data_IF_877374728125
#
_entry.id   IF_877374728125
#
_cell.length_a   1.000
_cell.length_b   1.000
_cell.length_c   1.000
_cell.angle_alpha   90.00
_cell.angle_beta   90.00
_cell.angle_gamma   90.00
#
_symmetry.space_group_name_H-M   'P 1'
#
loop_
_entity.id
_entity.type
_entity.pdbx_description
1 polymer ?
#
# COMPACT_ATOMS: atom_id res chain seq x y z
N UNK A 1 16.97 21.80 -5.31
CA UNK A 1 17.27 21.61 -4.23
C UNK A 1 18.42 22.51 -3.58
N UNK A 2 19.43 22.43 -4.62
CA UNK A 2 20.98 23.51 -3.81
C UNK A 2 20.37 24.96 -4.38
N UNK A 3 19.56 25.58 -5.41
CA UNK A 3 19.26 27.02 -6.07
C UNK A 3 17.90 26.89 -4.65
N UNK A 4 17.02 26.69 -4.17
CA UNK A 4 16.01 26.19 -3.31
C UNK A 4 16.91 26.78 -1.65
N UNK A 5 17.75 26.17 -1.60
CA UNK A 5 18.61 26.50 -0.07
C UNK A 5 19.48 28.05 -0.40
N UNK A 6 20.27 28.19 -1.58
CA UNK A 6 20.43 29.48 -2.01
C UNK A 6 19.98 30.48 -2.06
N UNK A 7 17.87 30.40 -2.62
CA UNK A 7 17.40 31.16 -2.66
C UNK A 7 16.48 32.02 -1.01
N UNK A 8 17.14 30.59 0.08
CA UNK A 8 16.69 30.60 1.58
C UNK A 8 15.06 30.13 1.44
N UNK A 9 14.30 29.72 0.13
CA UNK A 9 12.93 29.59 0.37
C UNK A 9 12.78 28.05 0.98
N UNK A 10 12.55 28.70 2.26
CA UNK A 10 12.25 27.99 3.80
C UNK A 10 10.73 27.07 3.28
N UNK A 11 9.70 27.34 2.84
CA UNK A 11 8.53 26.95 2.74
C UNK A 11 8.23 25.80 1.44
N UNK A 12 9.15 25.99 0.09
CA UNK A 12 9.74 25.03 -0.88
C UNK A 12 10.49 23.81 -0.31
N UNK A 13 11.45 24.26 0.84
CA UNK A 13 12.36 23.45 1.18
C UNK A 13 12.15 22.53 2.33
N UNK A 14 10.97 22.97 3.26
CA UNK A 14 10.01 22.56 3.45
C UNK A 14 8.81 21.29 3.47
N UNK A 15 8.72 22.04 2.01
CA UNK A 15 7.77 21.31 1.29
C UNK A 15 8.42 20.28 0.79
N UNK A 16 9.22 19.89 0.24
CA UNK A 16 10.64 18.93 -0.58
C UNK A 16 10.94 17.65 0.57
N UNK A 17 11.23 18.42 2.10
CA UNK A 17 11.79 17.74 2.49
C UNK A 17 10.19 16.71 3.33
N UNK A 18 9.11 17.39 3.49
CA UNK A 18 8.09 16.64 4.47
C UNK A 18 7.77 15.54 3.24
N UNK A 19 7.36 15.84 1.79
CA UNK A 19 7.26 14.90 1.08
C UNK A 19 8.17 13.54 0.73
N UNK A 20 9.51 13.89 1.45
CA UNK A 20 10.56 13.03 1.51
C UNK A 20 10.36 12.04 2.49
N UNK A 21 10.30 12.58 3.69
CA UNK A 21 9.78 12.02 5.07
C UNK A 21 8.58 11.33 4.88
N UNK A 22 7.31 11.67 4.16
CA UNK A 22 6.21 10.95 4.05
C UNK A 22 6.76 9.79 3.25
N UNK A 23 7.13 9.81 2.07
CA UNK A 23 7.58 8.71 1.44
C UNK A 23 8.32 7.81 1.77
N UNK A 24 9.43 8.25 2.76
CA UNK A 24 10.30 7.11 3.51
C UNK A 24 9.39 6.84 4.72
N UNK A 25 9.03 7.14 5.17
CA UNK A 25 7.82 6.60 6.69
C UNK A 25 6.88 5.56 6.30
N UNK A 26 6.25 5.37 4.34
CA UNK A 26 5.48 4.95 4.03
C UNK A 26 6.41 3.45 3.44
N UNK A 27 7.26 3.73 3.13
CA UNK A 27 8.20 2.64 2.54
C UNK A 27 9.06 1.54 3.62
N UNK A 28 8.45 0.73 3.33
CA UNK A 28 9.08 -0.62 4.49
C UNK A 28 10.34 -1.07 4.96
N UNK A 29 10.63 -1.11 5.86
CA UNK A 29 12.10 -1.20 6.50
C UNK A 29 12.64 -2.44 5.83
N UNK A 30 12.42 -3.30 5.18
CA UNK A 30 12.87 -4.42 4.53
C UNK A 30 12.54 -4.81 3.32
N UNK A 31 12.19 -3.66 2.41
CA UNK A 31 12.28 -4.44 1.18
C UNK A 31 13.56 -4.37 -0.05
N UNK A 32 13.71 -4.73 -0.22
CA UNK A 32 15.64 -5.02 -1.12
C UNK A 32 15.45 -4.36 -2.25
N UNK A 33 14.03 -4.12 -3.33
CA UNK A 33 13.85 -2.79 -4.05
C UNK A 33 12.30 -2.82 -3.99
N UNK A 34 11.99 -1.65 -4.14
CA UNK A 34 10.73 -0.83 -4.25
C UNK A 34 9.96 -1.14 -5.52
N UNK A 35 10.96 -1.42 -6.32
CA UNK A 35 10.14 -1.58 -8.35
C UNK A 35 9.98 -2.95 -7.62
N UNK A 36 10.10 -3.79 -7.24
CA UNK A 36 9.51 -5.63 -7.30
C UNK A 36 8.01 -5.31 -6.32
N UNK A 37 7.71 -3.97 -5.75
CA UNK A 37 6.12 -4.45 -5.09
C UNK A 37 4.88 -4.04 -5.84
N UNK A 38 4.03 -4.25 -5.70
CA UNK A 38 2.67 -3.48 -6.52
C UNK A 38 2.01 -3.57 -5.08
N UNK A 39 0.61 -2.61 -4.95
CA UNK A 39 0.06 -2.02 -4.84
C UNK A 39 -1.41 -3.51 -5.02
N UNK A 40 -2.12 -3.47 -3.67
CA UNK A 40 -3.29 -4.39 -4.08
C UNK A 40 -4.16 -3.61 -3.22
N UNK A 41 -5.00 -3.39 -3.87
CA UNK A 41 -6.40 -2.60 -3.28
C UNK A 41 -7.69 -3.14 -2.99
N UNK A 42 -8.16 -3.68 -2.09
CA UNK A 42 -9.05 -4.49 -1.87
C UNK A 42 -10.46 -3.64 -0.88
N UNK A 43 -11.48 -3.54 -1.93
CA UNK A 43 -12.75 -3.74 -0.44
C UNK A 43 -12.57 -4.61 0.69
N UNK A 44 -13.05 -4.02 1.77
CA UNK A 44 -13.37 -4.74 2.82
C UNK A 44 -14.77 -4.61 2.86
N UNK A 45 -15.52 -5.48 2.93
CA UNK A 45 -16.91 -5.68 3.73
C UNK A 45 -16.95 -5.18 4.74
N UNK A 46 -18.09 -4.21 5.24
CA UNK A 46 -18.73 -3.94 6.42
C UNK A 46 -19.21 -5.39 6.74
N UNK A 47 -18.21 -5.93 7.70
CA UNK A 47 -18.96 -6.94 8.59
C UNK A 47 -16.98 -7.35 9.40
N UNK A 48 -17.71 -8.13 10.65
CA UNK A 48 -16.79 -8.71 11.19
C UNK A 48 -15.47 -9.22 10.71
N UNK A 49 -14.30 -8.94 10.74
CA UNK A 49 -13.14 -10.19 10.63
C UNK A 49 -13.04 -10.14 8.82
N UNK A 50 -13.77 -9.44 8.19
CA UNK A 50 -13.33 -9.15 7.41
C UNK A 50 -11.46 -8.47 6.94
N UNK A 51 -11.36 -7.92 7.70
CA UNK A 51 -10.21 -7.63 7.27
C UNK A 51 -8.90 -8.83 7.94
N UNK A 52 -9.24 -9.22 9.14
CA UNK A 52 -8.39 -10.82 9.07
C UNK A 52 -8.28 -11.47 8.22
N UNK A 53 -9.48 -11.80 7.84
CA UNK A 53 -9.67 -12.50 6.55
C UNK A 53 -8.64 -12.49 5.49
N UNK A 54 -8.36 -11.77 4.65
CA UNK A 54 -7.32 -11.12 3.95
C UNK A 54 -6.14 -11.22 4.19
N UNK A 55 -5.43 -10.84 5.92
CA UNK A 55 -4.42 -11.73 6.42
C UNK A 55 -4.17 -13.03 6.73
N UNK A 56 -4.89 -13.88 7.40
CA UNK A 56 -5.16 -14.90 7.24
C UNK A 56 -4.82 -15.61 5.90
N UNK A 57 -5.67 -15.34 4.38
CA UNK A 57 -4.95 -15.64 3.16
C UNK A 57 -3.47 -15.36 2.83
N UNK A 58 -3.15 -14.41 3.17
CA UNK A 58 -1.93 -13.77 2.44
C UNK A 58 -0.85 -14.86 3.75
N UNK A 59 -1.05 -15.15 4.19
CA UNK A 59 -0.61 -16.36 5.84
C UNK A 59 -0.84 -17.82 4.98
N UNK A 60 -1.78 -18.25 4.46
CA UNK A 60 -2.07 -19.26 3.75
C UNK A 60 -1.36 -19.47 2.47
N UNK A 61 -1.39 -18.52 1.61
CA UNK A 61 -0.10 -18.59 0.54
C UNK A 61 0.61 -18.24 0.55
N UNK A 62 1.52 -17.81 2.03
CA UNK A 62 2.85 -17.51 1.78
C UNK A 62 3.35 -16.22 1.29
N UNK A 63 2.23 -15.62 1.47
CA UNK A 63 2.40 -13.83 0.91
C UNK A 63 3.07 -13.00 1.93
N UNK A 64 3.99 -12.43 1.43
CA UNK A 64 4.44 -11.21 2.44
C UNK A 64 4.24 -10.37 2.31
N UNK A 65 3.10 -9.44 3.39
CA UNK A 65 2.83 -8.26 3.43
C UNK A 65 3.74 -7.14 3.49
N UNK A 66 4.00 -5.96 3.05
CA UNK A 66 4.94 -5.20 3.02
C UNK A 66 4.52 -3.35 3.37
N UNK A 67 3.01 -3.96 3.25
CA UNK A 67 2.90 -2.47 4.48
C UNK A 67 1.59 -2.66 3.69
N UNK A 68 0.54 -2.61 5.18
CA UNK A 68 -0.93 -2.20 4.86
C UNK A 68 -1.42 -0.72 5.28
N UNK A 69 -2.40 -0.18 4.99
CA UNK A 69 -3.13 1.10 5.23
C UNK A 69 -4.54 1.07 4.75
N UNK A 70 -5.47 1.20 5.99
CA UNK A 70 -7.17 1.58 5.12
C UNK A 70 -7.91 2.69 5.40
N UNK A 71 -7.74 2.99 3.94
CA UNK A 71 -8.12 4.10 3.53
C UNK A 71 -10.00 4.38 3.74
N UNK A 72 -10.28 5.48 3.86
CA UNK A 72 -11.59 5.51 3.80
C UNK A 72 -12.19 6.22 2.80
N UNK A 73 -13.25 5.76 1.87
CA UNK A 73 -13.70 6.65 0.85
C UNK A 73 -14.70 8.06 1.33
N UNK A 74 -14.11 9.08 1.09
CA UNK A 74 -15.01 10.11 1.34
C UNK A 74 -16.72 10.53 1.50
N UNK A 75 -17.21 9.61 -0.21
CA UNK A 75 -18.47 9.39 -0.19
C UNK A 75 -19.24 7.68 0.08
N UNK A 76 -18.21 6.76 0.47
CA UNK A 76 -19.01 5.47 1.36
C UNK A 76 -18.44 4.79 1.83
N UNK A 77 -19.09 4.62 3.29
CA UNK A 77 -19.00 3.87 4.13
C UNK A 77 -18.32 2.18 3.95
N UNK A 78 -17.44 2.35 3.28
CA UNK A 78 -16.38 1.22 2.52
C UNK A 78 -15.28 1.53 2.46
N UNK A 79 -14.39 0.99 3.91
CA UNK A 79 -13.27 1.03 3.28
C UNK A 79 -12.33 0.12 2.60
N UNK A 80 -11.49 1.09 2.23
CA UNK A 80 -9.99 0.12 1.08
C UNK A 80 -9.05 0.09 1.86
N UNK A 81 -8.87 -1.34 2.06
CA UNK A 81 -7.60 -1.59 2.55
C UNK A 81 -6.43 -1.93 1.03
N UNK A 82 -5.26 -1.10 1.42
CA UNK A 82 -4.37 -1.05 0.88
C UNK A 82 -3.03 -1.80 1.09
N UNK A 83 -2.25 -2.84 0.11
CA UNK A 83 -1.41 -3.61 0.94
C UNK A 83 -0.46 -3.95 -0.49
N UNK A 84 0.92 -3.43 0.31
CA UNK A 84 2.05 -3.86 -0.58
C UNK A 84 2.23 -5.33 -0.65
N UNK A 85 2.84 -5.70 -1.53
CA UNK A 85 3.57 -7.63 -1.35
C UNK A 85 4.64 -7.13 -2.59
N UNK A 86 5.34 -8.65 -2.85
CA UNK A 86 5.86 -8.83 -3.96
C UNK A 86 5.35 -8.99 -5.14
N UNK A 87 5.73 -8.28 -6.10
CA UNK A 87 5.06 -8.31 -7.53
C UNK A 87 4.95 -10.38 -8.02
N UNK A 88 5.96 -11.22 -7.45
CA UNK A 88 5.94 -12.25 -7.96
C UNK A 88 4.17 -12.86 -7.17
N UNK A 89 4.33 -12.36 -6.02
CA UNK A 89 3.38 -12.98 -5.27
C UNK A 89 1.69 -11.99 -5.87
N UNK A 90 1.57 -11.33 -6.84
CA UNK A 90 0.69 -10.87 -7.12
C UNK A 90 -0.41 -11.78 -7.69
N UNK A 91 -0.22 -12.77 -8.74
CA UNK A 91 -1.43 -13.25 -9.49
C UNK A 91 -2.01 -14.14 -8.40
N UNK A 92 -1.22 -15.08 -7.29
CA UNK A 92 -1.76 -15.94 -7.01
C UNK A 92 -2.99 -15.60 -5.50
N UNK A 93 -2.04 -14.05 -5.15
CA UNK A 93 -2.35 -13.15 -4.27
C UNK A 93 -4.43 -13.18 -4.41
N UNK A 94 -4.17 -12.51 -6.13
CA UNK A 94 -5.50 -12.28 -6.39
C UNK A 94 -6.13 -12.62 -7.06
N UNK A 95 -6.03 -14.00 -7.16
CA UNK A 95 -6.78 -15.23 -7.09
C UNK A 95 -7.40 -15.95 -5.95
N UNK A 96 -6.26 -15.66 -4.62
CA UNK A 96 -7.02 -16.04 -3.53
C UNK A 96 -8.26 -15.35 -2.87
N UNK A 97 -7.95 -14.23 -3.21
CA UNK A 97 -9.09 -12.38 -2.54
C UNK A 97 -10.31 -13.00 -3.54
N UNK A 98 -9.98 -13.23 -4.98
CA UNK A 98 -11.32 -13.47 -6.14
C UNK A 98 -12.26 -14.76 -5.49
N UNK A 99 -11.29 -15.77 -4.65
CA UNK A 99 -12.52 -16.70 -4.51
C UNK A 99 -12.94 -16.84 -3.12
N UNK A 100 -12.31 -15.83 -2.35
CA UNK A 100 -12.96 -15.44 -1.30
C UNK A 100 -14.05 -14.52 -1.40
N UNK A 101 -14.36 -14.02 -2.29
CA UNK A 101 -15.42 -12.84 -3.38
C UNK A 101 -14.86 -11.67 -2.70
N UNK A 102 -13.76 -11.34 -2.57
CA UNK A 102 -13.25 -9.57 -2.64
C UNK A 102 -13.27 -9.41 -3.68
N UNK A 103 -12.70 -8.19 -4.20
CA UNK A 103 -12.55 -7.54 -5.42
C UNK A 103 -11.48 -6.61 -5.76
N UNK A 104 -10.29 -6.83 -5.52
CA UNK A 104 -9.02 -6.75 -5.79
C UNK A 104 -8.83 -5.95 -6.98
N UNK A 105 -7.82 -4.97 -6.97
CA UNK A 105 -7.49 -4.06 -8.08
C UNK A 105 -5.67 -3.91 -7.85
N UNK A 106 -5.20 -4.20 -8.55
CA UNK A 106 -3.44 -4.42 -8.40
C UNK A 106 -2.99 -3.19 -9.02
N UNK A 107 -1.82 -2.44 -8.98
CA UNK A 107 -1.36 -1.47 -9.55
C UNK A 107 0.38 -1.96 -9.50
N UNK A 108 1.15 -1.74 -10.46
CA UNK A 108 2.28 -1.91 -10.61
C UNK A 108 2.84 -0.62 -9.62
N UNK A 109 4.40 -0.66 -8.77
CA UNK A 109 4.88 0.91 -8.45
C UNK A 109 5.54 0.99 -9.71
N UNK A 110 6.01 2.43 -10.13
CA UNK A 110 6.57 2.49 -11.06
C UNK A 110 7.76 3.39 -10.90
#
# INVERSE_FOLDING_TARGET
MRDTVAAGARDELFTALKGAREARTNLPGRVVHPEELVEVRIRIPDRTGAAAEVFTLAADLGVNIANFEVVHLAEGNRGVAVVLIDAASSDVFRGGLIARGFKPSVTALS
#
